data_IF_979670645615
#
_entry.id   IF_979670645615
#
_cell.length_a   1.000
_cell.length_b   1.000
_cell.length_c   1.000
_cell.angle_alpha   90.00
_cell.angle_beta   90.00
_cell.angle_gamma   90.00
#
_symmetry.space_group_name_H-M   'P 1'
#
loop_
_entity.id
_entity.type
_entity.pdbx_description
1 polymer ?
#
# COMPACT_ATOMS: atom_id res chain seq x y z
N UNK A 1 15.05 -7.09 -30.51
CA UNK A 1 14.62 -7.60 -28.82
C UNK A 1 14.02 -6.92 -27.85
N UNK A 2 12.60 -6.78 -27.01
CA UNK A 2 12.08 -6.16 -26.97
C UNK A 2 12.44 -6.41 -25.25
N UNK A 3 12.26 -4.80 -24.00
CA UNK A 3 13.00 -4.62 -23.01
C UNK A 3 11.81 -5.68 -22.33
N UNK A 4 12.30 -6.14 -21.11
CA UNK A 4 11.58 -7.03 -20.51
C UNK A 4 11.72 -6.82 -18.29
N UNK A 5 10.37 -6.71 -18.08
CA UNK A 5 10.59 -6.27 -16.87
C UNK A 5 11.37 -6.47 -15.91
N UNK A 6 11.86 -5.48 -14.82
CA UNK A 6 12.92 -5.66 -13.86
C UNK A 6 12.21 -5.63 -12.68
N UNK A 7 12.65 -6.48 -11.97
CA UNK A 7 12.35 -6.93 -10.48
C UNK A 7 13.68 -6.25 -9.54
N UNK A 8 13.52 -5.62 -8.52
CA UNK A 8 14.87 -5.74 -7.77
C UNK A 8 13.89 -4.69 -6.30
N UNK A 9 15.07 -5.12 -4.79
CA UNK A 9 14.68 -4.72 -4.21
C UNK A 9 14.89 -2.83 -4.13
N UNK A 10 14.32 -1.96 -2.90
CA UNK A 10 14.78 -1.25 -2.85
C UNK A 10 16.26 -0.80 -2.81
N UNK A 11 16.82 0.34 -2.90
CA UNK A 11 18.07 0.55 -2.87
C UNK A 11 19.19 -0.19 -3.85
N UNK A 12 18.42 -0.85 -4.44
CA UNK A 12 19.40 -1.47 -5.41
C UNK A 12 18.86 -0.69 -7.43
N UNK A 13 20.08 -0.91 -8.02
CA UNK A 13 20.21 -0.61 -9.17
C UNK A 13 19.30 -1.61 -10.25
N UNK A 14 18.76 -1.39 -10.85
CA UNK A 14 17.98 -1.80 -12.22
C UNK A 14 18.09 -1.70 -13.63
N UNK A 15 18.24 -2.39 -14.18
CA UNK A 15 18.99 -2.89 -15.66
C UNK A 15 17.83 -2.88 -16.55
N UNK A 16 17.31 -1.97 -17.58
CA UNK A 16 16.35 -2.41 -19.02
C UNK A 16 17.72 -2.79 -20.18
N UNK A 17 17.25 -3.25 -21.01
CA UNK A 17 18.19 -3.75 -21.85
C UNK A 17 16.80 -3.67 -23.11
N UNK A 18 17.51 -3.05 -24.78
CA UNK A 18 16.49 -3.54 -26.03
C UNK A 18 18.11 -3.61 -26.67
N UNK A 19 17.27 -4.56 -27.83
CA UNK A 19 18.45 -4.45 -28.87
C UNK A 19 17.36 -4.48 -30.64
N UNK A 20 17.61 -3.44 -31.33
CA UNK A 20 17.09 -3.18 -32.34
C UNK A 20 18.25 -3.47 -33.42
N UNK A 21 17.93 -4.13 -35.03
CA UNK A 21 18.71 -4.34 -36.04
C UNK A 21 18.20 -3.60 -37.31
N UNK A 22 19.19 -2.60 -37.74
CA UNK A 22 19.02 -1.56 -38.68
C UNK A 22 20.37 -1.68 -39.68
N UNK A 23 19.92 -1.39 -40.69
CA UNK A 23 20.83 -1.26 -42.05
C UNK A 23 21.56 -0.02 -41.79
N UNK A 24 21.06 1.17 -41.00
CA UNK A 24 21.57 2.45 -40.81
C UNK A 24 21.97 2.76 -39.39
N UNK A 25 22.64 3.54 -38.98
CA UNK A 25 22.78 4.14 -37.27
C UNK A 25 21.48 4.61 -36.78
N UNK A 26 21.26 3.91 -35.55
CA UNK A 26 20.16 3.86 -34.48
C UNK A 26 20.43 4.78 -33.89
N UNK A 27 19.69 4.96 -33.27
CA UNK A 27 19.54 5.90 -31.97
C UNK A 27 18.50 5.55 -30.66
N UNK A 28 18.83 5.73 -29.51
CA UNK A 28 17.34 5.03 -28.45
C UNK A 28 16.85 6.43 -27.90
N UNK A 29 15.75 6.73 -27.56
CA UNK A 29 15.34 7.47 -26.33
C UNK A 29 14.56 6.74 -25.84
N UNK A 30 14.83 6.96 -24.37
CA UNK A 30 14.04 6.12 -23.00
C UNK A 30 13.36 6.78 -22.82
N UNK A 31 12.10 6.69 -22.05
CA UNK A 31 10.94 7.36 -21.75
C UNK A 31 10.10 6.24 -20.41
N UNK A 32 9.94 7.45 -19.96
CA UNK A 32 9.50 6.86 -18.10
C UNK A 32 7.63 7.49 -18.41
N UNK A 33 6.72 6.79 -18.49
CA UNK A 33 5.83 6.88 -18.51
C UNK A 33 5.27 7.67 -19.52
N UNK A 34 5.55 7.31 -21.05
CA UNK A 34 5.67 8.01 -22.12
C UNK A 34 6.25 9.71 -21.91
N UNK A 35 6.62 10.11 -21.17
CA UNK A 35 7.73 11.18 -20.73
C UNK A 35 9.32 10.82 -20.99
N UNK A 36 10.30 11.40 -22.35
CA UNK A 36 11.05 11.51 -22.58
C UNK A 36 12.58 11.46 -21.21
N UNK A 37 12.97 10.30 -20.80
CA UNK A 37 14.17 10.63 -19.85
C UNK A 37 15.52 11.42 -20.62
N UNK A 38 15.45 12.29 -20.41
CA UNK A 38 17.10 13.29 -20.51
C UNK A 38 18.27 12.22 -20.53
N UNK A 39 19.04 12.81 -21.73
CA UNK A 39 20.06 11.96 -21.87
C UNK A 39 19.81 9.75 -21.46
N UNK A 40 19.22 9.53 -21.49
CA UNK A 40 19.31 8.40 -21.97
C UNK A 40 18.90 7.73 -23.31
N UNK A 41 20.06 8.32 -23.95
CA UNK A 41 20.05 7.43 -25.34
C UNK A 41 21.17 6.15 -26.00
N UNK A 42 21.11 5.49 -24.40
CA UNK A 42 21.78 4.34 -25.05
C UNK A 42 21.21 2.93 -24.99
N UNK A 43 21.63 1.63 -25.42
CA UNK A 43 20.97 1.20 -25.42
C UNK A 43 20.46 0.26 -24.34
N UNK A 44 21.09 0.59 -23.18
CA UNK A 44 20.90 -0.25 -21.61
C UNK A 44 20.51 1.00 -21.01
N UNK A 45 19.51 1.48 -20.23
CA UNK A 45 19.00 1.94 -19.52
C UNK A 45 19.85 1.75 -17.67
N UNK A 46 20.02 1.74 -17.31
CA UNK A 46 20.18 1.69 -15.86
C UNK A 46 19.52 2.60 -14.81
N UNK A 47 18.81 2.66 -13.55
CA UNK A 47 17.92 2.81 -13.27
C UNK A 47 18.69 2.64 -11.52
N UNK A 48 19.55 3.58 -11.20
CA UNK A 48 19.90 3.76 -9.67
C UNK A 48 19.43 3.73 -8.89
N UNK A 49 19.71 2.88 -7.40
CA UNK A 49 19.40 3.29 -6.22
C UNK A 49 17.64 3.52 -6.38
N UNK A 50 16.89 2.28 -6.47
CA UNK A 50 15.28 2.68 -6.86
C UNK A 50 14.96 2.81 -5.67
N UNK A 51 14.18 4.00 -5.63
CA UNK A 51 13.41 4.24 -4.72
C UNK A 51 11.61 3.62 -4.69
N UNK A 52 10.97 3.90 -3.55
CA UNK A 52 9.28 3.59 -3.83
C UNK A 52 8.49 4.19 -5.01
N UNK A 53 9.30 5.47 -5.07
CA UNK A 53 8.02 6.18 -6.07
C UNK A 53 8.74 5.82 -8.17
N UNK A 54 9.70 5.03 -7.89
CA UNK A 54 10.15 4.70 -9.39
C UNK A 54 9.80 2.93 -9.21
N UNK A 55 9.01 2.39 -8.38
CA UNK A 55 8.25 0.91 -8.37
C UNK A 55 7.04 1.16 -9.02
N UNK A 56 6.28 0.36 -10.02
CA UNK A 56 5.40 0.31 -10.39
C UNK A 56 5.88 1.63 -11.94
N UNK A 57 6.33 2.21 -11.76
CA UNK A 57 6.42 2.80 -12.94
C UNK A 57 6.89 2.11 -14.54
N UNK A 58 6.33 2.20 -15.61
CA UNK A 58 6.32 1.99 -17.15
C UNK A 58 8.10 2.88 -18.20
N UNK A 59 8.56 1.63 -18.35
CA UNK A 59 9.72 2.00 -19.24
C UNK A 59 9.24 1.66 -20.78
N UNK A 60 9.40 2.50 -21.54
CA UNK A 60 9.77 1.87 -23.46
C UNK A 60 10.97 2.80 -23.53
N UNK A 61 11.35 2.32 -24.90
CA UNK A 61 12.47 3.00 -25.73
C UNK A 61 11.60 3.26 -27.20
N UNK A 62 12.13 4.53 -27.81
CA UNK A 62 11.86 4.72 -29.60
C UNK A 62 13.32 4.15 -29.58
N UNK A 63 13.81 3.54 -30.83
CA UNK A 63 14.44 3.65 -31.56
C UNK A 63 13.99 4.34 -32.53
N UNK A 64 15.37 4.84 -33.62
CA UNK A 64 15.04 5.95 -34.42
C UNK A 64 16.35 5.97 -35.70
N UNK A 65 16.28 5.20 -36.69
CA UNK A 65 16.77 5.66 -37.80
C UNK A 65 16.50 7.30 -38.88
N UNK A 66 17.36 7.01 -39.89
CA UNK A 66 16.84 8.02 -40.57
C UNK A 66 15.40 7.65 -41.61
N UNK A 67 14.85 6.97 -41.71
CA UNK A 67 13.87 6.37 -42.19
C UNK A 67 12.36 5.82 -41.60
N UNK A 68 12.30 5.18 -40.23
CA UNK A 68 11.70 5.58 -39.22
C UNK A 68 11.62 5.71 -38.01
N UNK A 69 10.67 6.05 -36.67
CA UNK A 69 11.11 5.58 -35.33
C UNK A 69 10.28 4.06 -35.11
N UNK A 70 10.34 4.05 -34.23
CA UNK A 70 9.58 2.19 -33.51
C UNK A 70 9.62 2.76 -31.97
N UNK A 71 8.81 2.42 -31.53
CA UNK A 71 9.03 2.08 -30.09
C UNK A 71 8.31 0.58 -29.58
N UNK A 72 9.42 0.66 -28.87
CA UNK A 72 9.40 -0.82 -28.07
C UNK A 72 7.95 -0.90 -27.23
N UNK A 73 7.76 -2.55 -26.92
CA UNK A 73 7.01 -2.61 -26.20
C UNK A 73 7.20 -2.53 -24.54
N UNK A 74 6.50 -1.75 -23.73
CA UNK A 74 6.41 -1.16 -22.44
C UNK A 74 7.42 -2.58 -21.44
N UNK A 75 8.34 -1.95 -20.56
CA UNK A 75 8.65 -2.75 -19.52
C UNK A 75 8.23 -2.21 -18.05
N UNK A 76 8.21 -2.82 -17.03
CA UNK A 76 8.34 -2.27 -15.67
C UNK A 76 9.39 -2.40 -15.43
N UNK A 77 8.81 -1.55 -13.82
CA UNK A 77 9.94 -1.84 -13.12
C UNK A 77 9.34 -2.13 -12.02
N UNK A 78 9.45 -3.30 -11.61
CA UNK A 78 8.83 -4.05 -10.10
C UNK A 78 9.84 -4.23 -8.73
N UNK A 79 9.08 -4.78 -8.21
CA UNK A 79 9.27 -5.06 -6.88
C UNK A 79 10.15 -6.69 -7.03
N UNK A 80 11.48 -7.14 -6.63
CA UNK A 80 11.61 -8.24 -6.23
C UNK A 80 11.04 -8.90 -4.98
N UNK A 81 10.05 -9.73 -5.28
CA UNK A 81 9.52 -10.21 -4.47
C UNK A 81 9.85 -11.82 -4.08
N UNK A 82 9.87 -12.21 -2.80
CA UNK A 82 10.01 -13.40 -2.48
C UNK A 82 8.88 -14.63 -2.35
N UNK A 83 8.08 -13.76 -2.52
CA UNK A 83 6.73 -14.60 -2.82
C UNK A 83 6.34 -15.10 -3.82
N UNK A 84 5.76 -16.54 -3.86
CA UNK A 84 5.33 -16.83 -5.10
C UNK A 84 3.87 -17.02 -4.87
N UNK A 85 2.97 -16.54 -4.14
CA UNK A 85 1.67 -16.67 -4.21
C UNK A 85 1.43 -15.54 -2.85
N UNK A 86 0.17 -15.05 -3.01
CA UNK A 86 -0.79 -14.23 -1.96
C UNK A 86 -2.08 -15.15 -1.88
N UNK A 87 -2.50 -15.17 -0.48
CA UNK A 87 -3.41 -15.61 0.07
C UNK A 87 -4.15 -14.88 0.57
N UNK A 88 -5.58 -14.81 0.11
CA UNK A 88 -6.94 -13.63 0.95
C UNK A 88 -7.63 -14.05 2.19
N UNK A 89 -8.17 -13.89 2.67
CA UNK A 89 -9.11 -13.87 3.63
C UNK A 89 -9.93 -12.88 4.07
N UNK A 90 -10.92 -12.93 4.28
CA UNK A 90 -11.60 -11.35 4.29
C UNK A 90 -12.91 -11.43 3.85
N UNK A 91 -13.73 -10.13 3.88
CA UNK A 91 -15.15 -9.89 3.30
C UNK A 91 -14.69 -9.74 1.09
N UNK A 92 -15.08 -10.89 1.00
CA UNK A 92 -14.90 -10.48 -0.66
C UNK A 92 -15.81 -8.88 -0.87
N UNK A 93 -15.18 -8.34 -2.02
CA UNK A 93 -15.94 -7.42 -2.34
C UNK A 93 -16.20 -7.57 -3.71
N UNK A 94 -16.31 -8.91 -4.37
CA UNK A 94 -16.81 -9.54 -5.23
C UNK A 94 -15.73 -9.36 -6.69
N UNK A 95 -15.42 -10.57 -7.51
CA UNK A 95 -14.99 -10.75 -9.00
C UNK A 95 -16.82 -10.31 -9.85
N UNK A 96 -17.97 -10.05 -9.68
CA UNK A 96 -18.87 -9.84 -10.32
C UNK A 96 -19.41 -8.67 -9.96
N UNK A 97 -19.51 -7.96 -8.78
CA UNK A 97 -20.52 -6.53 -8.33
C UNK A 97 -20.16 -5.49 -8.95
N UNK A 98 -18.86 -5.03 -9.86
CA UNK A 98 -18.36 -4.05 -10.15
C UNK A 98 -17.94 -4.39 -11.51
N UNK A 99 -17.59 -3.20 -12.54
CA UNK A 99 -16.89 -3.30 -13.41
C UNK A 99 -16.01 -4.04 -14.02
N UNK A 100 -15.46 -5.10 -13.27
CA UNK A 100 -13.60 -5.54 -13.36
C UNK A 100 -13.15 -6.31 -12.15
N UNK A 101 -12.10 -6.28 -12.33
CA UNK A 101 -11.30 -7.02 -10.93
C UNK A 101 -11.05 -6.36 -9.76
N UNK A 102 -10.66 -7.34 -8.74
CA UNK A 102 -10.90 -6.19 -7.60
C UNK A 102 -9.58 -6.30 -7.01
N UNK A 103 -8.93 -5.37 -6.22
CA UNK A 103 -7.84 -4.98 -5.37
C UNK A 103 -6.82 -6.67 -5.70
N UNK A 104 -7.41 -7.69 -4.95
CA UNK A 104 -6.61 -8.47 -5.00
C UNK A 104 -6.39 -9.07 -6.03
N UNK A 105 -6.65 -9.28 -7.27
CA UNK A 105 -6.25 -10.07 -8.66
C UNK A 105 -5.54 -8.83 -8.98
N UNK A 106 -6.05 -7.78 -9.02
CA UNK A 106 -4.59 -6.62 -9.39
C UNK A 106 -3.29 -6.35 -8.46
N UNK A 107 -3.33 -6.53 -7.32
CA UNK A 107 -2.13 -6.62 -6.34
C UNK A 107 -1.17 -8.40 -6.88
N UNK A 108 -1.78 -9.21 -6.70
CA UNK A 108 -1.42 -10.65 -7.09
C UNK A 108 -0.60 -10.59 -9.11
N UNK A 109 -1.17 -9.58 -9.74
CA UNK A 109 -0.99 -9.82 -11.13
C UNK A 109 0.00 -8.93 -10.70
N UNK A 110 0.26 -7.67 -10.50
CA UNK A 110 1.47 -6.64 -10.10
C UNK A 110 2.59 -7.28 -9.33
N UNK A 111 2.12 -8.20 -8.40
CA UNK A 111 3.59 -9.15 -8.09
C UNK A 111 4.00 -10.04 -8.44
N UNK A 112 3.32 -10.95 -9.56
CA UNK A 112 3.35 -11.54 -10.26
C UNK A 112 3.05 -13.22 -9.85
N UNK A 113 2.49 -13.19 -8.34
CA UNK A 113 2.16 -14.37 -7.51
C UNK A 113 0.71 -15.10 -8.03
N UNK A 114 0.50 -16.32 -7.88
CA UNK A 114 -0.63 -17.15 -7.84
C UNK A 114 -1.97 -16.49 -6.77
N UNK A 115 -2.97 -15.79 -7.09
CA UNK A 115 -3.94 -15.70 -6.29
C UNK A 115 -4.79 -17.11 -5.63
N UNK A 116 -4.68 -16.63 -4.24
CA UNK A 116 -5.30 -18.10 -3.76
C UNK A 116 -6.81 -17.17 -2.50
N UNK A 117 -7.74 -16.70 -3.22
CA UNK A 117 -9.03 -16.03 -2.52
C UNK A 117 -9.58 -16.84 -1.73
N UNK A 118 -10.03 -16.43 -0.66
CA UNK A 118 -11.30 -17.38 0.19
C UNK A 118 -11.91 -16.53 0.87
N UNK A 119 -12.27 -15.33 0.84
CA UNK A 119 -12.79 -14.09 0.91
C UNK A 119 -14.01 -14.45 0.33
N UNK A 120 -14.94 -14.20 1.42
CA UNK A 120 -16.42 -14.12 1.41
C UNK A 120 -17.18 -13.05 1.74
N UNK A 121 -18.54 -12.92 0.83
CA UNK A 121 -19.03 -11.30 1.14
C UNK A 121 -19.89 -11.11 2.30
N UNK A 122 -19.50 -10.43 2.58
CA UNK A 122 -20.02 -9.67 3.93
C UNK A 122 -19.21 -11.18 5.42
N UNK A 123 -18.11 -11.33 4.93
CA UNK A 123 -17.49 -12.41 6.70
C UNK A 123 -16.98 -11.08 7.55
N UNK A 124 -17.49 -11.51 8.47
CA UNK A 124 -16.59 -10.89 9.79
C UNK A 124 -15.56 -11.57 10.22
N UNK A 125 -15.28 -11.34 11.35
CA UNK A 125 -13.93 -11.78 12.21
C UNK A 125 -14.39 -13.19 12.46
N UNK A 126 -15.75 -13.91 12.65
CA UNK A 126 -15.60 -15.51 12.95
C UNK A 126 -16.03 -16.35 11.52
N UNK A 127 -16.33 -15.33 10.69
CA UNK A 127 -16.52 -15.92 9.13
C UNK A 127 -15.28 -16.17 8.14
N UNK A 128 -13.97 -15.03 9.15
CA UNK A 128 -12.71 -15.24 8.60
C UNK A 128 -11.97 -16.29 8.97
N UNK A 129 -12.24 -16.48 10.54
CA UNK A 129 -11.74 -17.68 11.36
C UNK A 129 -12.15 -18.80 10.44
N UNK A 130 -13.57 -18.98 10.15
CA UNK A 130 -13.52 -20.45 9.21
C UNK A 130 -13.12 -20.63 8.19
N UNK A 131 -12.74 -19.55 7.04
CA UNK A 131 -11.74 -19.32 5.79
C UNK A 131 -10.78 -19.76 6.26
N UNK A 132 -9.67 -19.31 7.35
CA UNK A 132 -8.47 -19.92 7.72
C UNK A 132 -8.69 -21.13 8.31
N UNK A 133 -9.25 -21.95 8.72
CA UNK A 133 -9.16 -22.95 9.30
C UNK A 133 -9.92 -24.26 8.09
N UNK A 134 -10.89 -23.84 7.26
CA UNK A 134 -11.18 -24.30 6.30
C UNK A 134 -9.63 -24.46 5.19
N UNK A 135 -8.55 -23.31 4.88
CA UNK A 135 -7.22 -23.69 4.54
C UNK A 135 -6.85 -24.12 4.99
N UNK A 136 -6.08 -24.05 6.63
CA UNK A 136 -5.31 -25.04 7.55
C UNK A 136 -5.88 -26.00 7.13
N UNK A 137 -6.80 -26.65 6.87
CA UNK A 137 -7.34 -28.18 6.81
C UNK A 137 -5.93 -29.24 5.87
N UNK A 138 -5.89 -28.38 4.80
CA UNK A 138 -5.52 -29.30 3.41
C UNK A 138 -3.66 -28.36 3.04
N UNK A 139 -3.78 -27.09 3.40
CA UNK A 139 -2.25 -26.32 3.55
C UNK A 139 -2.09 -25.41 4.23
N UNK A 140 -0.92 -25.30 3.92
CA UNK A 140 -0.50 -24.38 5.56
C UNK A 140 0.54 -23.20 4.45
N UNK A 141 0.70 -21.75 5.23
CA UNK A 141 1.67 -20.89 4.92
C UNK A 141 3.04 -21.41 4.29
N UNK A 142 3.60 -21.06 3.65
CA UNK A 142 4.88 -20.98 3.63
C UNK A 142 5.62 -19.60 3.71
N UNK A 143 7.65 -19.76 4.10
CA UNK A 143 7.93 -18.40 3.89
C UNK A 143 7.57 -17.44 2.77
N UNK A 144 7.38 -18.33 1.89
CA UNK A 144 7.35 -17.62 0.31
C UNK A 144 5.61 -17.16 0.14
N UNK A 145 4.75 -16.99 0.99
CA UNK A 145 3.75 -16.64 0.71
C UNK A 145 3.05 -15.52 1.52
N UNK A 146 2.54 -14.56 0.50
CA UNK A 146 2.15 -13.15 1.14
C UNK A 146 1.06 -13.40 1.78
N UNK A 147 0.43 -13.31 2.76
CA UNK A 147 -1.31 -13.82 3.50
C UNK A 147 -1.72 -12.48 3.84
N UNK A 148 -3.11 -11.74 3.33
CA UNK A 148 -3.65 -10.87 3.49
C UNK A 148 -5.31 -11.20 4.17
N UNK A 149 -5.48 -10.23 5.06
CA UNK A 149 -6.49 -9.90 5.64
C UNK A 149 -7.23 -9.08 5.91
N UNK A 150 -8.55 -8.93 5.19
CA UNK A 150 -9.02 -8.13 5.35
C UNK A 150 -10.63 -7.87 4.93
N UNK A 151 -11.27 -7.26 6.05
CA UNK A 151 -12.99 -7.09 6.19
C UNK A 151 -13.63 -5.78 5.68
N UNK A 152 -12.79 -4.36 5.63
CA UNK A 152 -12.95 -3.43 5.41
C UNK A 152 -13.02 -2.51 6.87
N UNK A 153 -12.51 -3.62 7.88
CA UNK A 153 -12.46 -2.76 9.43
C UNK A 153 -13.66 -3.54 9.93
N UNK A 154 -14.20 -2.85 10.58
CA UNK A 154 -14.83 -3.53 12.16
C UNK A 154 -16.67 -3.99 11.84
N UNK A 155 -17.11 -3.05 10.38
CA UNK A 155 -18.43 -2.88 9.50
C UNK A 155 -18.81 -4.30 9.73
N UNK A 156 -18.52 -5.96 9.30
CA UNK A 156 -19.24 -6.83 9.57
C UNK A 156 -19.50 -7.00 10.87
N UNK A 157 -18.61 -7.13 11.61
CA UNK A 157 -18.93 -7.67 12.84
C UNK A 157 -19.80 -6.85 13.67
N UNK A 158 -19.75 -5.36 13.50
CA UNK A 158 -20.73 -4.30 14.38
C UNK A 158 -22.09 -4.90 13.39
N UNK A 159 -22.08 -4.76 12.20
CA UNK A 159 -23.54 -5.45 11.71
C UNK A 159 -24.61 -6.68 12.20
N UNK A 160 -23.30 -7.65 12.78
CA UNK A 160 -23.42 -8.78 13.00
C UNK A 160 -23.63 -8.64 14.76
N UNK A 161 -23.29 -7.70 15.60
CA UNK A 161 -23.72 -7.42 17.01
C UNK A 161 -22.48 -7.21 18.13
N UNK A 162 -21.37 -7.89 16.71
CA UNK A 162 -19.98 -7.64 18.16
C UNK A 162 -19.99 -6.24 18.45
N UNK A 163 -18.90 -6.26 19.95
CA UNK A 163 -17.96 -4.96 19.74
C UNK A 163 -17.58 -4.66 19.22
N UNK A 164 -16.28 -3.34 18.76
CA UNK A 164 -14.92 -3.57 18.31
C UNK A 164 -14.21 -3.76 18.88
N UNK A 165 -14.28 -4.11 20.48
CA UNK A 165 -12.79 -5.55 20.99
C UNK A 165 -13.29 -6.77 20.75
N UNK A 166 -14.61 -7.13 20.89
CA UNK A 166 -14.50 -8.30 20.26
C UNK A 166 -14.07 -8.51 18.64
N UNK A 167 -14.37 -7.59 17.83
CA UNK A 167 -13.95 -7.79 16.76
C UNK A 167 -12.18 -7.74 16.84
N UNK A 168 -11.51 -6.92 17.05
CA UNK A 168 -10.15 -7.00 17.14
C UNK A 168 -9.26 -8.09 17.78
N UNK A 169 -10.30 -8.36 19.10
CA UNK A 169 -9.88 -9.49 19.48
C UNK A 169 -9.85 -10.85 18.90
N UNK A 170 -11.03 -10.99 17.72
CA UNK A 170 -10.78 -12.25 17.28
C UNK A 170 -10.13 -12.28 15.46
N UNK A 171 -9.79 -10.77 15.45
CA UNK A 171 -8.54 -10.55 14.34
C UNK A 171 -7.17 -11.15 14.79
N UNK A 172 -7.00 -10.54 15.97
CA UNK A 172 -5.41 -10.55 16.72
C UNK A 172 -5.62 -12.41 16.71
N UNK A 173 -6.64 -13.01 17.01
CA UNK A 173 -6.79 -14.22 17.37
C UNK A 173 -6.20 -15.20 15.85
N UNK A 174 -6.99 -14.49 14.81
CA UNK A 174 -6.80 -14.91 13.63
C UNK A 174 -5.76 -15.34 12.83
N UNK A 175 -4.60 -13.72 13.34
CA UNK A 175 -3.92 -13.48 13.47
C UNK A 175 -2.23 -14.58 13.81
N UNK A 176 -2.53 -14.65 14.79
CA UNK A 176 -2.12 -15.84 15.49
C UNK A 176 -2.02 -17.14 15.18
N UNK A 177 -3.37 -17.45 14.71
CA UNK A 177 -3.41 -18.92 13.80
C UNK A 177 -2.56 -19.29 12.67
N UNK A 178 -2.65 -17.41 11.93
CA UNK A 178 -1.82 -18.00 10.56
C UNK A 178 -0.15 -17.78 10.99
N UNK A 179 0.44 -16.97 12.18
CA UNK A 179 1.84 -17.35 12.55
C UNK A 179 1.91 -18.82 12.64
N UNK A 180 1.62 -19.03 13.50
CA UNK A 180 1.72 -20.49 14.33
C UNK A 180 1.20 -21.61 12.85
N UNK A 181 1.04 -21.09 12.12
CA UNK A 181 0.82 -22.11 10.80
C UNK A 181 1.77 -22.17 10.40
N UNK A 182 3.20 -21.04 10.08
CA UNK A 182 4.05 -20.87 9.33
C UNK A 182 3.85 -19.33 8.30
N UNK A 183 2.79 -18.94 8.61
CA UNK A 183 2.46 -17.22 7.89
C UNK A 183 3.86 -16.21 8.47
N UNK A 184 4.61 -15.76 7.92
CA UNK A 184 5.62 -14.83 7.99
C UNK A 184 5.29 -13.34 7.10
N UNK A 185 4.54 -13.12 6.61
CA UNK A 185 4.45 -12.16 5.79
C UNK A 185 2.80 -11.76 5.57
N UNK A 186 2.31 -10.74 6.14
CA UNK A 186 1.26 -10.51 6.50
C UNK A 186 0.42 -9.15 6.12
N UNK A 187 -0.36 -9.22 4.92
CA UNK A 187 -0.91 -7.85 4.46
C UNK A 187 -2.30 -7.54 5.13
N UNK A 188 -2.41 -6.22 6.30
CA UNK A 188 -2.94 -5.54 6.83
C UNK A 188 -3.44 -4.09 6.63
N UNK A 189 -4.14 -4.05 5.48
CA UNK A 189 -5.33 -2.93 5.10
C UNK A 189 -6.00 -2.17 5.91
N UNK A 190 -6.02 -1.18 6.55
CA UNK A 190 -6.69 -0.48 7.59
C UNK A 190 -7.84 -0.48 7.34
N UNK A 191 -9.17 0.41 8.12
CA UNK A 191 -10.20 0.25 7.34
C UNK A 191 -10.48 1.69 6.47
N UNK A 192 -11.49 1.52 5.78
CA UNK A 192 -12.48 2.69 4.71
C UNK A 192 -12.47 3.82 5.67
N UNK A 193 -12.83 4.82 5.60
CA UNK A 193 -13.75 5.82 5.83
C UNK A 193 -14.84 5.94 5.86
N UNK A 194 -15.56 5.54 7.02
CA UNK A 194 -17.19 4.63 7.45
C UNK A 194 -18.27 5.97 7.04
N UNK A 195 -17.69 7.06 7.18
CA UNK A 195 -18.71 8.57 6.77
C UNK A 195 -18.48 8.72 5.27
N UNK A 196 -17.63 8.22 4.48
CA UNK A 196 -17.52 8.09 2.61
C UNK A 196 -18.24 6.77 2.31
N UNK A 197 -18.86 6.09 3.27
CA UNK A 197 -18.74 4.88 2.29
C UNK A 197 -20.91 4.51 2.60
N UNK A 198 -21.64 5.41 1.41
CA UNK A 198 -22.62 5.42 1.35
C UNK A 198 -23.84 4.51 2.04
N UNK A 199 -23.52 3.21 1.86
CA UNK A 199 -24.07 2.08 2.25
C UNK A 199 -24.14 2.12 4.21
N UNK A 200 -23.14 2.58 4.92
CA UNK A 200 -22.98 3.08 6.18
C UNK A 200 -24.06 4.30 6.72
N UNK A 201 -24.28 5.27 5.58
CA UNK A 201 -24.94 6.35 6.47
C UNK A 201 -26.69 5.77 7.04
N UNK A 202 -26.78 4.34 6.80
CA UNK A 202 -27.93 3.93 7.36
C UNK A 202 -27.60 3.33 8.73
N UNK A 203 -26.66 3.45 9.06
CA UNK A 203 -25.88 2.88 10.22
C UNK A 203 -25.29 4.11 11.10
N UNK A 204 -25.89 4.74 11.55
CA UNK A 204 -25.13 6.16 12.14
C UNK A 204 -24.54 5.84 13.28
N UNK A 205 -25.02 4.72 14.23
CA UNK A 205 -23.90 4.51 15.35
C UNK A 205 -22.24 3.94 14.81
N UNK A 206 -22.17 3.73 13.68
CA UNK A 206 -20.74 3.18 13.29
C UNK A 206 -19.71 4.40 12.70
N UNK A 207 -19.36 4.94 13.65
CA UNK A 207 -18.17 6.14 13.54
C UNK A 207 -17.65 6.00 13.45
N UNK A 208 -16.32 6.68 12.65
CA UNK A 208 -15.17 6.81 12.69
C UNK A 208 -14.22 6.73 13.84
N UNK A 209 -14.87 6.99 14.58
CA UNK A 209 -14.07 7.33 16.09
C UNK A 209 -14.00 5.05 16.45
N UNK A 210 -15.43 4.58 15.97
CA UNK A 210 -15.48 3.29 16.51
C UNK A 210 -14.38 2.17 15.61
N UNK A 211 -13.96 2.80 14.43
CA UNK A 211 -12.98 1.94 13.38
C UNK A 211 -11.63 2.50 13.79
N UNK A 212 -11.47 4.18 14.08
CA UNK A 212 -10.16 4.19 15.15
C UNK A 212 -9.66 3.32 16.21
N UNK A 213 -10.63 2.80 17.07
CA UNK A 213 -10.88 2.21 18.31
C UNK A 213 -10.46 1.20 18.21
N UNK A 214 -11.17 0.46 16.53
CA UNK A 214 -10.79 -0.89 16.12
C UNK A 214 -8.97 -1.29 15.78
N UNK A 215 -8.69 -0.41 14.88
CA UNK A 215 -7.53 -0.03 14.06
C UNK A 215 -6.87 -0.20 15.41
N UNK A 216 -6.40 0.92 16.24
CA UNK A 216 -5.73 0.94 17.60
C UNK A 216 -5.51 -0.42 18.55
N UNK A 217 -6.50 -0.88 18.45
CA UNK A 217 -6.38 -2.17 19.54
C UNK A 217 -6.06 -3.59 18.79
N UNK A 218 -6.10 -3.52 17.26
CA UNK A 218 -5.02 -4.44 16.46
C UNK A 218 -3.74 -3.96 16.56
N UNK A 219 -3.48 -2.76 16.44
CA UNK A 219 -2.47 -2.24 16.05
C UNK A 219 -1.45 -2.64 17.55
N UNK A 220 -1.63 -2.46 18.72
CA UNK A 220 -1.35 -2.55 19.75
C UNK A 220 -0.83 -4.33 20.01
N UNK A 221 -1.89 -4.96 20.12
CA UNK A 221 -2.05 -6.35 19.13
C UNK A 221 -0.88 -6.95 18.58
N UNK A 222 -0.48 -6.55 17.55
CA UNK A 222 0.68 -6.44 16.49
C UNK A 222 1.93 -6.47 17.04
N UNK A 223 2.43 -5.55 18.30
CA UNK A 223 3.61 -5.65 18.76
C UNK A 223 3.63 -6.91 19.50
N UNK A 224 2.58 -7.22 19.87
CA UNK A 224 2.98 -8.47 20.90
C UNK A 224 3.29 -9.55 19.99
N UNK A 225 2.79 -9.69 18.78
CA UNK A 225 2.45 -10.53 17.83
C UNK A 225 4.32 -11.09 17.34
N UNK A 226 4.41 -9.68 16.85
CA UNK A 226 5.73 -9.48 16.42
C UNK A 226 7.10 -9.78 17.11
N UNK A 227 6.77 -9.41 18.48
CA UNK A 227 7.96 -9.67 19.05
C UNK A 227 7.79 -10.77 19.42
N UNK A 228 7.16 -12.05 19.57
CA UNK A 228 6.67 -13.35 19.89
C UNK A 228 6.88 -14.71 18.78
N UNK A 229 7.19 -13.41 17.39
CA UNK A 229 6.86 -14.32 15.97
C UNK A 229 8.19 -13.48 15.04
N UNK A 230 8.45 -14.34 14.09
CA UNK A 230 9.16 -13.78 13.29
C UNK A 230 8.33 -13.44 11.49
N UNK A 231 7.01 -12.68 12.28
CA UNK A 231 5.94 -12.33 11.40
C UNK A 231 5.85 -10.75 10.89
N UNK A 232 6.48 -10.31 9.61
CA UNK A 232 6.41 -9.08 9.11
C UNK A 232 4.49 -9.19 8.89
N UNK A 233 4.16 -7.50 9.67
CA UNK A 233 3.09 -6.94 9.10
C UNK A 233 3.40 -5.81 8.55
N UNK A 234 2.48 -5.87 7.40
CA UNK A 234 2.44 -4.62 6.41
C UNK A 234 0.89 -3.71 6.75
N UNK A 235 1.52 -3.07 7.37
CA UNK A 235 0.08 -1.79 8.01
C UNK A 235 0.14 -1.10 6.80
N UNK A 236 -1.38 -1.26 5.77
CA UNK A 236 -1.50 0.22 5.06
C UNK A 236 -2.76 1.05 5.40
N UNK A 237 -2.28 2.22 5.32
CA UNK A 237 -3.90 3.62 5.65
C UNK A 237 -4.13 3.47 4.27
N UNK A 238 -5.44 2.46 4.35
CA UNK A 238 -6.76 2.77 3.41
C UNK A 238 -7.07 4.05 3.76
N UNK A 239 -7.70 4.63 5.10
CA UNK A 239 -8.63 5.72 5.29
C UNK A 239 -7.77 7.09 4.69
N UNK A 240 -6.70 7.14 4.96
CA UNK A 240 -6.05 8.34 4.20
C UNK A 240 -5.85 8.24 2.55
N UNK A 241 -5.99 7.33 2.01
CA UNK A 241 -5.98 6.78 0.76
C UNK A 241 -7.54 7.24 0.31
N UNK A 242 -8.28 6.61 0.98
CA UNK A 242 -10.05 6.57 0.25
C UNK A 242 -10.07 8.73 0.78
N UNK A 243 -9.87 9.20 2.05
CA UNK A 243 -10.34 10.82 2.23
C UNK A 243 -9.44 11.25 0.92
N UNK A 244 -8.25 10.95 0.55
CA UNK A 244 -7.36 11.93 -0.36
C UNK A 244 -8.26 11.44 -1.45
N UNK A 245 -8.87 10.77 -2.16
CA UNK A 245 -9.76 10.20 -3.24
C UNK A 245 -10.88 10.93 -3.00
N UNK A 246 -11.53 11.14 -2.41
CA UNK A 246 -12.63 11.69 -2.15
C UNK A 246 -12.29 13.45 -2.01
N UNK A 247 -11.52 13.80 -1.51
CA UNK A 247 -11.20 15.12 -1.41
C UNK A 247 -10.88 15.69 -2.74
N UNK A 248 -10.03 15.17 -3.50
CA UNK A 248 -9.42 15.61 -4.77
C UNK A 248 -9.62 14.60 -6.13
N UNK A 249 -11.63 14.42 -6.14
CA UNK A 249 -11.28 12.89 -7.09
C UNK A 249 -10.72 13.29 -8.57
N UNK A 250 -10.85 14.04 -9.13
CA UNK A 250 -10.06 14.60 -10.57
C UNK A 250 -8.52 14.40 -10.37
N UNK A 251 -7.98 14.84 -9.68
CA UNK A 251 -6.22 14.32 -9.10
C UNK A 251 -6.19 12.44 -9.17
N UNK A 252 -7.33 11.77 -9.13
CA UNK A 252 -7.20 10.29 -9.14
C UNK A 252 -8.05 10.11 -10.46
N UNK A 253 -8.86 10.65 -11.54
CA UNK A 253 -9.15 10.51 -12.46
C UNK A 253 -10.55 10.67 -12.61
N UNK A 254 -11.08 10.55 -11.53
CA UNK A 254 -12.23 10.12 -11.25
C UNK A 254 -12.90 11.46 -11.36
N UNK A 255 -14.62 11.40 -11.62
CA UNK A 255 -15.91 12.80 -11.76
C UNK A 255 -15.67 13.21 -10.61
N UNK A 256 -15.74 14.33 -10.69
CA UNK A 256 -16.05 15.61 -9.37
C UNK A 256 -17.85 15.20 -9.19
N UNK A 257 -18.34 15.12 -7.77
CA UNK A 257 -20.07 14.81 -7.75
C UNK A 257 -20.34 16.71 -7.89
N UNK A 258 -21.54 16.62 -8.53
CA UNK A 258 -22.13 18.01 -7.98
C UNK A 258 -22.14 18.40 -6.78
N UNK A 259 -21.91 20.00 -6.46
CA UNK A 259 -22.50 20.32 -5.19
C UNK A 259 -24.19 19.79 -4.70
N UNK A 260 -23.55 19.64 -3.49
CA UNK A 260 -25.21 19.15 -2.87
C UNK A 260 -25.60 17.71 -3.55
N UNK A 261 -25.28 16.65 -4.58
CA UNK A 261 -25.47 15.87 -4.97
C UNK A 261 -24.82 15.15 -3.85
N UNK A 262 -25.87 13.92 -2.98
CA UNK A 262 -25.69 12.85 -2.51
C UNK A 262 -25.67 11.72 -3.72
N UNK A 263 -24.86 12.03 -4.59
CA UNK A 263 -24.54 10.97 -5.87
C UNK A 263 -23.14 10.37 -4.95
N UNK A 264 -23.75 9.56 -4.10
CA UNK A 264 -22.68 8.42 -4.06
C UNK A 264 -21.86 7.90 -5.50
N UNK A 265 -20.93 7.65 -5.36
CA UNK A 265 -20.47 7.09 -6.07
C UNK A 265 -20.39 6.75 -7.71
N UNK A 266 -20.41 7.31 -9.05
CA UNK A 266 -20.14 6.74 -9.83
C UNK A 266 -18.93 6.10 -10.31
N UNK A 267 -17.71 6.59 -9.83
CA UNK A 267 -16.57 6.09 -10.46
C UNK A 267 -15.58 5.68 -9.29
N UNK A 268 -15.71 6.19 -8.22
CA UNK A 268 -14.99 5.48 -7.11
C UNK A 268 -15.98 4.27 -6.29
N UNK A 269 -16.97 4.24 -6.51
CA UNK A 269 -18.29 3.15 -5.57
C UNK A 269 -19.21 2.45 -6.91
N UNK A 270 -19.35 1.14 -7.21
CA UNK A 270 -19.99 0.86 -7.90
C UNK A 270 -21.50 0.55 -7.35
N UNK A 271 -21.47 0.22 -6.24
CA UNK A 271 -22.64 0.53 -5.49
C UNK A 271 -22.59 1.46 -4.15
N UNK A 272 -23.52 1.27 -3.31
CA UNK A 272 -23.37 2.22 -1.51
C UNK A 272 -21.70 1.42 -1.10
N UNK A 273 -21.74 0.30 -1.27
CA UNK A 273 -20.22 -0.15 -0.59
C UNK A 273 -19.36 -0.30 -1.39
N UNK A 274 -19.22 -1.26 -2.23
CA UNK A 274 -18.56 -2.31 -3.69
C UNK A 274 -18.02 -0.92 -4.35
N UNK A 275 -15.97 -1.32 -4.54
CA UNK A 275 -15.36 -0.26 -5.45
C UNK A 275 -15.88 -0.59 -6.98
N UNK A 276 -15.56 0.42 -7.63
CA UNK A 276 -15.05 0.04 -9.08
C UNK A 276 -13.42 -0.14 -8.98
N UNK A 277 -13.46 -0.89 -10.38
CA UNK A 277 -12.31 -1.47 -10.58
C UNK A 277 -11.27 0.13 -10.91
N UNK A 278 -11.51 0.75 -11.05
CA UNK A 278 -11.04 2.03 -11.17
C UNK A 278 -10.07 2.43 -9.65
N UNK A 279 -10.96 2.71 -8.74
CA UNK A 279 -10.75 2.60 -7.20
C UNK A 279 -10.17 1.29 -6.97
N UNK A 280 -10.11 0.15 -6.96
CA UNK A 280 -9.48 -1.10 -6.72
C UNK A 280 -8.31 -1.19 -7.59
N UNK A 281 -7.73 -0.88 -8.33
CA UNK A 281 -6.27 0.37 -8.83
C UNK A 281 -5.84 0.47 -7.86
N UNK A 282 -6.22 1.85 -7.63
CA UNK A 282 -5.31 2.21 -6.22
C UNK A 282 -4.90 1.66 -5.00
N UNK A 283 -6.36 1.25 -4.47
CA UNK A 283 -6.09 0.40 -3.36
C UNK A 283 -4.87 -1.13 -3.71
N UNK A 284 -4.96 -1.14 -4.83
CA UNK A 284 -4.10 -2.09 -5.20
C UNK A 284 -2.42 -2.01 -5.55
N UNK A 285 -2.18 -0.20 -6.39
CA UNK A 285 -1.01 0.24 -6.04
C UNK A 285 -0.08 0.38 -4.91
N UNK A 286 -1.47 1.11 -4.04
CA UNK A 286 -1.23 2.08 -2.70
C UNK A 286 -0.69 0.12 -1.67
N UNK A 287 -1.17 -0.43 -1.47
CA UNK A 287 -1.00 -1.68 -1.01
C UNK A 287 0.28 -2.22 -1.58
N UNK A 288 0.58 -1.99 -3.15
CA UNK A 288 1.75 -2.70 -3.66
C UNK A 288 2.96 -1.93 -3.32
N UNK A 289 2.68 -0.93 -2.85
CA UNK A 289 3.81 0.29 -2.50
C UNK A 289 4.04 0.20 -0.62
N UNK A 290 3.39 -0.11 -0.04
CA UNK A 290 3.42 -0.72 1.37
C UNK A 290 4.09 -1.77 1.78
N UNK A 291 4.64 -3.14 0.71
CA UNK A 291 5.20 -4.18 0.55
C UNK A 291 6.76 -4.11 0.56
N UNK A 292 7.28 -3.27 0.76
CA UNK A 292 8.35 -2.88 1.13
C UNK A 292 8.72 -3.20 2.41
N UNK A 293 10.07 -3.48 3.20
CA UNK A 293 9.77 -3.80 4.74
C UNK A 293 9.59 -2.28 5.00
N UNK A 294 9.13 -2.69 6.17
CA UNK A 294 8.83 -1.86 6.98
C UNK A 294 9.31 -0.72 7.67
N UNK A 295 9.16 0.80 7.78
CA UNK A 295 10.49 1.87 7.96
C UNK A 295 10.36 1.33 9.64
N UNK A 296 11.60 0.64 10.20
CA UNK A 296 12.04 0.38 11.15
C UNK A 296 12.69 1.21 11.81
N UNK A 297 11.87 2.13 12.64
CA UNK A 297 13.06 3.42 13.42
C UNK A 297 14.06 2.30 14.67
N UNK A 298 15.31 2.79 13.98
CA UNK A 298 16.16 2.08 14.47
C UNK A 298 16.70 2.41 15.66
N UNK A 299 16.84 3.82 15.91
CA UNK A 299 16.86 4.57 17.49
C UNK A 299 16.48 6.05 16.90
N UNK A 300 15.97 6.61 18.40
CA UNK A 300 16.22 7.86 18.52
C UNK A 300 16.77 8.14 19.94
N UNK A 301 17.80 9.41 19.44
CA UNK A 301 18.71 9.86 20.32
C UNK A 301 18.02 11.27 21.06
N UNK A 302 18.44 11.80 21.93
CA UNK A 302 18.68 12.85 21.97
C UNK A 302 19.85 13.40 22.05
N UNK A 303 20.18 15.00 21.45
CA UNK A 303 21.49 15.35 21.48
C UNK A 303 21.02 16.86 22.28
N UNK A 304 22.40 17.55 22.43
CA UNK A 304 22.20 18.68 23.05
C UNK A 304 21.60 20.30 22.23
N UNK A 305 21.61 19.93 20.78
CA UNK A 305 20.59 21.01 20.01
C UNK A 305 19.97 19.56 19.44
N UNK A 306 18.83 18.86 20.69
CA UNK A 306 17.79 17.97 19.38
C UNK A 306 17.93 16.89 19.24
N UNK A 307 17.67 16.17 18.77
CA UNK A 307 17.74 15.07 18.18
C UNK A 307 18.27 13.90 17.03
N UNK A 308 18.73 12.97 17.05
CA UNK A 308 18.83 11.71 15.80
C UNK A 308 17.64 10.93 15.76
N UNK A 309 17.13 10.54 14.46
CA UNK A 309 16.04 9.64 14.53
C UNK A 309 17.38 8.54 12.87
N UNK A 310 17.17 7.42 13.51
CA UNK A 310 17.44 6.40 12.40
C UNK A 310 16.86 5.45 11.81
N UNK A 311 16.36 5.28 10.88
CA UNK A 311 15.38 4.31 10.34
C UNK A 311 16.14 3.07 9.37
N UNK A 312 15.43 2.34 9.37
CA UNK A 312 16.08 0.69 8.28
C UNK A 312 14.83 0.77 7.16
N UNK A 313 15.02 -0.59 6.32
CA UNK A 313 13.72 -0.61 5.53
C UNK A 313 13.15 0.26 4.60
N UNK A 314 13.53 1.43 4.39
CA UNK A 314 13.52 1.96 3.19
C UNK A 314 13.39 3.67 3.43
N UNK A 315 12.99 4.09 1.91
CA UNK A 315 13.37 5.43 1.55
C UNK A 315 11.90 6.13 1.22
N UNK A 316 11.12 6.19 1.63
CA UNK A 316 9.83 7.24 1.59
C UNK A 316 10.41 8.52 2.15
N UNK A 317 9.69 9.51 1.56
CA UNK A 317 9.71 11.17 1.69
C UNK A 317 9.11 11.22 2.54
N UNK A 318 9.77 11.59 4.06
CA UNK A 318 8.98 11.79 5.04
C UNK A 318 9.16 13.32 5.53
N UNK A 319 8.31 13.89 6.61
CA UNK A 319 7.75 15.47 7.02
C UNK A 319 8.04 14.76 8.30
N UNK A 320 8.88 15.57 9.39
CA UNK A 320 8.95 15.90 10.71
C UNK A 320 7.97 17.08 11.47
N UNK A 321 6.95 16.48 11.81
CA UNK A 321 6.11 17.86 12.72
C UNK A 321 6.22 17.48 14.24
N UNK A 322 5.73 19.17 14.77
CA UNK A 322 5.97 19.45 16.17
C UNK A 322 4.79 20.11 16.34
N UNK A 323 4.83 20.02 17.58
CA UNK A 323 3.11 20.36 18.31
C UNK A 323 3.62 20.53 20.31
N UNK A 324 2.93 21.35 20.50
CA UNK A 324 3.70 22.14 21.80
C UNK A 324 2.54 21.52 22.64
N UNK A 325 0.98 21.01 22.31
CA UNK A 325 -0.25 20.78 22.82
C UNK A 325 -0.68 19.31 22.17
N UNK A 326 -0.31 18.41 22.20
CA UNK A 326 -1.09 16.92 21.83
C UNK A 326 -2.66 16.88 21.63
N UNK A 327 -3.30 17.60 22.81
CA UNK A 327 -4.90 17.76 22.55
C UNK A 327 -5.25 18.42 21.57
N UNK A 328 -4.70 19.65 20.85
CA UNK A 328 -5.13 20.04 19.81
C UNK A 328 -5.13 19.72 19.02
N UNK A 329 -4.10 19.05 18.50
CA UNK A 329 -4.11 18.12 16.89
C UNK A 329 -3.05 18.84 15.96
N UNK A 330 -2.81 20.55 16.56
CA UNK A 330 -2.40 21.31 15.30
C UNK A 330 -0.86 20.39 15.46
N UNK A 331 -0.44 20.27 14.02
CA UNK A 331 1.17 19.73 14.32
C UNK A 331 1.83 21.23 13.15
N UNK A 332 3.22 21.69 13.16
CA UNK A 332 3.85 22.33 12.26
C UNK A 332 4.67 21.53 11.96
N UNK A 333 5.45 21.88 10.91
CA UNK A 333 6.17 21.68 10.08
C UNK A 333 7.52 21.75 10.92
N UNK A 334 8.65 20.75 11.27
CA UNK A 334 9.90 21.09 11.63
C UNK A 334 10.90 21.51 10.00
N UNK A 335 11.51 22.65 10.00
CA UNK A 335 12.29 23.27 8.83
C UNK A 335 13.28 22.50 8.21
N UNK A 336 14.36 22.45 6.88
CA UNK A 336 15.15 22.20 6.15
C UNK A 336 15.80 20.51 6.82
N UNK A 337 15.47 19.54 6.16
CA UNK A 337 15.57 17.69 6.37
C UNK A 337 16.94 17.78 5.30
N UNK A 338 17.87 17.96 5.86
CA UNK A 338 19.61 17.42 5.51
C UNK A 338 19.15 15.62 4.87
N UNK A 339 19.16 15.38 3.30
CA UNK A 339 19.63 14.10 2.94
C UNK A 339 20.77 13.45 3.65
N UNK A 340 20.62 13.21 5.04
CA UNK A 340 21.46 11.77 5.58
C UNK A 340 20.46 10.79 6.26
N UNK A 341 20.69 9.59 6.11
CA UNK A 341 20.07 8.62 7.52
C UNK A 341 20.01 9.11 8.59
N UNK A 342 19.85 10.49 9.12
CA UNK A 342 19.90 10.78 9.87
C UNK A 342 19.32 11.97 9.77
N UNK A 343 18.32 12.19 10.70
CA UNK A 343 18.02 14.43 10.95
C UNK A 343 18.50 14.58 11.72
N UNK A 344 18.84 15.99 12.42
CA UNK A 344 19.36 16.90 13.47
C UNK A 344 18.32 17.51 13.29
N UNK A 345 17.57 18.06 14.57
CA UNK A 345 16.57 19.52 14.61
C UNK A 345 17.65 19.66 16.13
N UNK A 346 17.48 21.22 15.73
CA UNK A 346 18.01 21.79 16.93
C UNK A 346 16.66 22.78 17.76
N UNK A 347 17.26 22.32 19.14
CA UNK A 347 15.68 22.27 20.05
C UNK A 347 16.43 23.23 21.27
N UNK A 348 16.40 24.32 21.94
CA UNK A 348 16.47 24.98 22.75
C UNK A 348 15.52 25.69 23.60
N UNK A 349 14.41 25.28 23.57
CA UNK A 349 13.03 26.11 24.13
C UNK A 349 12.35 24.56 24.74
N UNK A 350 11.13 25.27 25.03
CA UNK A 350 10.06 24.37 25.89
C UNK A 350 9.87 22.78 25.39
N UNK A 351 9.54 21.82 26.30
CA UNK A 351 8.67 20.68 25.76
C UNK A 351 7.97 20.69 24.99
N UNK A 352 8.49 20.45 23.91
CA UNK A 352 7.21 19.90 22.53
C UNK A 352 7.42 18.22 21.92
N UNK A 353 6.02 18.30 21.25
CA UNK A 353 6.22 16.63 20.91
C UNK A 353 6.61 16.73 19.26
N UNK A 354 7.13 15.61 18.86
CA UNK A 354 7.55 15.49 17.46
C UNK A 354 6.97 14.07 17.02
N UNK A 355 6.31 14.17 15.40
CA UNK A 355 6.32 13.04 14.58
C UNK A 355 6.55 13.37 13.52
N UNK A 356 7.10 12.17 13.07
CA UNK A 356 7.98 12.27 11.58
C UNK A 356 6.51 10.39 11.14
N UNK A 357 6.12 11.89 9.92
CA UNK A 357 5.23 11.27 9.10
C UNK A 357 6.07 10.85 7.55
N UNK A 358 5.81 9.64 7.25
CA UNK A 358 6.20 8.68 6.41
C UNK A 358 5.02 8.88 4.92
N UNK A 359 5.20 9.42 3.99
CA UNK A 359 4.53 9.87 2.85
C UNK A 359 4.68 8.58 1.66
N UNK A 360 3.89 7.45 1.78
CA UNK A 360 3.06 6.89 0.81
C UNK A 360 3.88 5.29 1.07
N UNK A 361 3.96 5.07 2.93
CA UNK A 361 3.54 3.81 3.40
C UNK A 361 2.51 4.03 4.23
#
# INVERSE_FOLDING_TARGET
MQPKNAAVQVGQDAQFSVSAWSVAPVTYQWRLDEAELTGATNRVLIVTNVTLVDLGRRYDVVVNNSARAVTSAPAWLLLATRWTELIFFGSSEGLQRCDGPPWTDLLANRLGVRLRNYAEGGADSSRVRSQITGYLRNLTPTTNTLVSLWTGGAGNDLISGSSVEQAASNRLANLRLLAEAGARDILLPTFLPPERLPAFQRYPHMTTELFLQFDGLVDEGLESLQTQSSVSFYRTDMYSLFTAMWQNPAAYGFRVPPPGSETFGSDIYCDGLHKTTAAHRYVAEHLYRSLTPPLKIESMRKLDAGFTITWSGGSAPFRIERTTDLISGQWQPVGEVSFLTAATVSDNRPREFLRVLFFGQ
#
